data_IF_372413325816
#
_entry.id   IF_372413325816
#
_cell.length_a   1.000
_cell.length_b   1.000
_cell.length_c   1.000
_cell.angle_alpha   90.00
_cell.angle_beta   90.00
_cell.angle_gamma   90.00
#
_symmetry.space_group_name_H-M   'P 1'
#
loop_
_entity.id
_entity.type
_entity.pdbx_description
1 polymer ?
#
# COMPACT_ATOMS: atom_id res chain seq x y z
N UNK A 1 21.55 9.00 -11.98
CA UNK A 1 21.23 9.42 -10.72
C UNK A 1 22.53 8.90 -9.63
N UNK A 2 23.12 9.26 -8.66
CA UNK A 2 23.99 9.21 -7.97
C UNK A 2 23.43 8.04 -6.97
N UNK A 3 23.79 6.79 -6.57
CA UNK A 3 22.98 5.96 -5.53
C UNK A 3 22.26 4.86 -6.07
N UNK A 4 21.86 4.86 -6.98
CA UNK A 4 21.33 3.84 -7.69
C UNK A 4 22.02 2.25 -8.12
N UNK A 5 22.09 1.72 -7.44
CA UNK A 5 23.06 0.46 -7.44
C UNK A 5 22.29 -0.69 -9.13
N UNK A 6 21.25 -0.61 -8.91
CA UNK A 6 20.45 -1.50 -10.37
C UNK A 6 19.14 -0.52 -10.69
N UNK A 7 19.14 -0.62 -11.83
CA UNK A 7 17.56 -0.14 -12.74
C UNK A 7 17.02 -0.85 -13.81
N UNK A 8 15.82 -1.13 -13.65
CA UNK A 8 15.27 -1.83 -14.79
C UNK A 8 13.81 -0.64 -15.06
N UNK A 9 14.35 -0.46 -16.72
CA UNK A 9 13.22 0.88 -16.86
C UNK A 9 12.71 -0.12 -18.45
N UNK A 10 11.69 -0.15 -18.27
CA UNK A 10 10.61 -0.41 -19.84
C UNK A 10 9.88 0.61 -19.90
N UNK A 11 8.78 0.17 -21.35
CA UNK A 11 7.56 0.83 -21.55
C UNK A 11 6.48 1.34 -20.83
N UNK A 12 6.51 0.28 -19.71
CA UNK A 12 5.29 -0.18 -19.06
C UNK A 12 5.54 0.09 -16.98
N UNK A 13 7.28 0.06 -17.16
CA UNK A 13 7.64 0.47 -15.35
C UNK A 13 9.12 1.22 -15.82
N UNK A 14 9.23 1.70 -14.30
CA UNK A 14 10.44 1.94 -13.94
C UNK A 14 11.19 1.80 -12.63
N UNK A 15 11.71 0.57 -12.14
CA UNK A 15 12.06 0.25 -10.86
C UNK A 15 13.70 0.07 -10.88
N UNK A 16 14.55 0.85 -9.17
CA UNK A 16 15.10 1.38 -9.33
C UNK A 16 15.79 1.06 -7.88
N UNK A 17 16.97 -0.12 -7.43
CA UNK A 17 17.12 -0.10 -6.44
C UNK A 17 18.24 0.83 -5.57
N UNK A 18 17.83 1.64 -5.39
CA UNK A 18 18.25 2.86 -4.85
C UNK A 18 17.22 3.32 -3.54
N UNK A 19 17.94 4.56 -2.82
CA UNK A 19 17.40 5.22 -1.60
C UNK A 19 16.03 5.58 -2.50
N UNK A 20 15.02 6.07 -1.79
CA UNK A 20 13.98 6.41 -2.42
C UNK A 20 13.81 8.07 -2.60
N UNK A 21 15.03 8.84 -1.70
CA UNK A 21 15.09 10.17 -2.20
C UNK A 21 15.85 10.74 -3.43
N UNK A 22 17.01 9.52 -3.29
CA UNK A 22 17.68 9.83 -4.91
C UNK A 22 16.65 9.55 -6.32
N UNK A 23 16.03 8.69 -6.06
CA UNK A 23 14.85 8.37 -6.80
C UNK A 23 14.10 9.27 -7.45
N UNK A 24 13.53 10.31 -5.94
CA UNK A 24 12.29 11.00 -6.12
C UNK A 24 12.44 12.48 -6.38
N UNK A 25 14.17 13.01 -6.51
CA UNK A 25 14.74 13.72 -6.41
C UNK A 25 15.00 13.94 -8.20
N UNK A 26 14.99 12.99 -9.33
CA UNK A 26 14.76 12.95 -10.50
C UNK A 26 13.75 12.77 -10.98
N UNK A 27 12.68 12.62 -10.13
CA UNK A 27 10.80 12.89 -10.97
C UNK A 27 10.59 14.17 -10.95
N UNK A 28 10.29 15.07 -11.84
CA UNK A 28 9.56 16.43 -12.03
C UNK A 28 8.65 16.64 -11.23
N UNK A 29 8.58 18.20 -10.96
CA UNK A 29 7.16 18.35 -10.07
C UNK A 29 6.10 18.00 -10.76
N UNK A 30 4.96 18.06 -9.90
CA UNK A 30 3.92 17.56 -10.15
C UNK A 30 3.68 16.43 -11.60
N UNK A 31 4.47 15.18 -11.66
CA UNK A 31 4.01 14.21 -12.49
C UNK A 31 3.87 13.34 -12.64
N UNK A 32 3.24 12.97 -11.24
CA UNK A 32 2.48 11.65 -10.73
C UNK A 32 1.22 12.30 -10.61
N UNK A 33 0.43 11.13 -11.05
CA UNK A 33 -1.24 10.89 -10.83
C UNK A 33 -1.76 10.10 -9.62
N UNK A 34 -0.59 9.12 -9.32
CA UNK A 34 -1.13 8.50 -7.74
C UNK A 34 -0.09 7.78 -7.03
N UNK A 35 -0.10 8.01 -5.67
CA UNK A 35 1.32 7.21 -5.14
C UNK A 35 0.57 6.34 -3.86
N UNK A 36 0.60 5.10 -3.87
CA UNK A 36 0.56 4.37 -3.02
C UNK A 36 1.56 3.67 -2.32
N UNK A 37 1.73 3.10 -0.78
CA UNK A 37 2.86 2.25 -0.16
C UNK A 37 2.44 1.98 1.19
N UNK A 38 3.00 1.50 1.68
CA UNK A 38 3.47 1.32 2.99
C UNK A 38 4.96 1.53 3.62
N UNK A 39 4.80 2.63 4.32
CA UNK A 39 5.65 3.34 5.36
C UNK A 39 7.11 2.37 5.73
N UNK A 40 7.85 2.25 6.02
CA UNK A 40 8.52 1.17 7.10
C UNK A 40 7.54 1.49 8.15
N UNK A 41 7.92 0.49 9.57
CA UNK A 41 7.03 0.51 10.44
C UNK A 41 8.14 0.68 11.57
N UNK A 42 8.30 1.86 12.15
CA UNK A 42 9.50 2.24 13.29
C UNK A 42 9.20 1.31 14.35
N UNK A 43 10.26 0.52 14.71
CA UNK A 43 10.26 -0.42 15.84
C UNK A 43 9.81 -2.07 16.05
N UNK A 44 9.18 -1.83 14.18
CA UNK A 44 8.25 -3.76 14.19
C UNK A 44 9.34 -4.34 13.41
N UNK A 45 10.08 -3.83 12.50
CA UNK A 45 10.77 -4.78 11.93
C UNK A 45 12.25 -3.59 11.37
N UNK A 46 13.75 -4.35 11.43
CA UNK A 46 14.28 -4.08 10.64
C UNK A 46 15.10 -4.55 9.08
N UNK A 47 14.69 -3.90 8.47
CA UNK A 47 14.68 -4.39 7.06
C UNK A 47 16.46 -4.19 6.31
N UNK A 48 16.96 -3.48 6.81
CA UNK A 48 18.37 -3.47 6.24
C UNK A 48 19.00 -3.45 7.42
N UNK A 49 20.66 -2.73 7.22
CA UNK A 49 21.68 -2.49 8.04
C UNK A 49 21.97 -0.97 7.77
N UNK A 50 21.49 -0.35 6.85
CA UNK A 50 21.31 1.00 5.65
C UNK A 50 21.56 2.24 6.79
N UNK A 51 21.90 2.96 7.13
CA UNK A 51 21.58 4.33 7.99
C UNK A 51 20.71 5.10 7.36
N UNK A 52 20.10 4.58 5.79
CA UNK A 52 19.94 5.56 5.17
C UNK A 52 17.94 4.64 5.54
N UNK A 53 17.68 3.55 5.90
CA UNK A 53 16.73 3.10 6.17
C UNK A 53 15.86 3.53 7.35
N UNK A 54 14.83 3.80 6.75
CA UNK A 54 14.14 4.65 7.78
C UNK A 54 13.60 3.58 9.36
N UNK A 55 13.71 2.63 9.01
CA UNK A 55 13.43 1.60 10.05
C UNK A 55 14.84 1.50 11.58
N UNK A 56 15.45 1.97 10.99
CA UNK A 56 16.28 2.14 11.58
C UNK A 56 16.72 3.55 12.84
N UNK A 57 15.28 4.00 12.42
CA UNK A 57 15.46 5.08 13.41
C UNK A 57 15.18 4.96 15.16
N UNK A 58 15.50 5.43 15.74
CA UNK A 58 16.14 5.30 17.07
C UNK A 58 14.77 5.56 17.74
N UNK A 59 14.34 6.80 17.73
CA UNK A 59 12.77 7.70 18.41
C UNK A 59 11.95 7.17 17.32
N UNK A 60 11.01 7.49 17.55
CA UNK A 60 9.79 7.94 17.12
C UNK A 60 9.84 9.74 16.44
N UNK A 61 10.82 10.68 16.78
CA UNK A 61 10.93 11.78 16.49
C UNK A 61 11.69 11.81 15.32
N UNK A 62 12.81 11.24 15.51
CA UNK A 62 13.55 10.98 13.98
C UNK A 62 12.76 10.34 13.15
N UNK A 63 12.00 9.47 13.46
CA UNK A 63 11.53 8.92 12.35
C UNK A 63 10.80 10.22 11.68
N UNK A 64 9.60 10.32 12.21
CA UNK A 64 9.04 11.63 11.89
C UNK A 64 9.75 12.42 11.09
N UNK A 65 11.01 13.02 11.62
CA UNK A 65 11.94 13.86 10.74
C UNK A 65 12.19 13.16 9.16
N UNK A 66 12.13 11.93 9.58
CA UNK A 66 13.23 11.44 8.18
C UNK A 66 11.90 11.04 7.17
N UNK A 67 10.94 10.56 7.44
CA UNK A 67 10.05 10.47 7.04
C UNK A 67 9.14 11.77 6.21
N UNK A 68 9.07 12.98 7.21
CA UNK A 68 8.71 14.18 6.57
C UNK A 68 9.10 14.44 5.26
N UNK A 69 10.68 14.29 5.39
CA UNK A 69 11.43 14.65 3.84
C UNK A 69 11.03 13.44 2.75
N UNK A 70 10.62 12.56 2.78
CA UNK A 70 9.93 11.63 2.13
C UNK A 70 8.62 12.49 1.70
N UNK A 71 7.69 12.81 2.68
CA UNK A 71 6.52 13.32 1.85
C UNK A 71 6.37 14.13 1.71
N UNK A 72 7.09 15.72 1.76
CA UNK A 72 7.72 16.56 1.15
C UNK A 72 8.10 16.41 -0.34
N UNK A 73 8.90 15.51 -0.65
CA UNK A 73 9.48 15.24 -2.21
C UNK A 73 7.93 14.33 -2.91
N UNK A 74 7.17 13.34 -2.10
CA UNK A 74 5.87 12.91 -2.40
C UNK A 74 4.81 14.34 -2.85
N UNK A 75 4.56 15.25 -2.17
CA UNK A 75 4.00 16.15 -2.11
C UNK A 75 4.28 17.05 -3.47
N UNK A 76 5.99 16.89 -3.53
CA UNK A 76 6.36 17.89 -4.61
C UNK A 76 6.38 17.61 -6.19
N UNK A 77 6.12 15.90 -6.01
CA UNK A 77 5.87 15.09 -7.39
C UNK A 77 4.34 14.80 -7.97
N UNK A 78 3.54 15.03 -6.77
CA UNK A 78 2.10 14.43 -7.16
C UNK A 78 1.83 15.88 -7.97
N UNK A 79 1.13 15.08 -8.66
CA UNK A 79 -0.38 16.48 -9.32
C UNK A 79 -0.66 17.17 -7.99
N UNK A 80 -1.13 18.15 -8.50
CA UNK A 80 -1.96 18.98 -7.43
C UNK A 80 -3.42 18.42 -7.76
N UNK A 81 -4.65 18.40 -6.47
CA UNK A 81 -6.03 17.32 -6.83
C UNK A 81 -5.71 16.13 -6.66
N UNK A 82 -4.58 15.09 -7.06
CA UNK A 82 -4.32 13.94 -7.01
C UNK A 82 -3.75 13.43 -5.54
N UNK A 83 -4.08 12.38 -5.23
CA UNK A 83 -4.14 11.23 -4.05
C UNK A 83 -2.99 10.62 -3.78
N UNK A 84 -2.65 10.33 -2.84
CA UNK A 84 -1.59 9.36 -1.87
C UNK A 84 -2.40 8.44 -0.82
N UNK A 85 -2.22 7.16 -1.48
CA UNK A 85 -2.59 5.96 -0.52
C UNK A 85 -1.37 5.16 0.41
N UNK A 86 -1.74 5.53 1.89
CA UNK A 86 -0.86 5.08 2.67
C UNK A 86 -1.25 3.88 3.59
N UNK A 87 -0.65 2.95 3.10
CA UNK A 87 -1.17 1.83 4.28
C UNK A 87 -0.26 1.80 5.37
N UNK A 88 -1.20 1.89 6.99
CA UNK A 88 -0.74 1.65 7.78
C UNK A 88 -1.58 0.85 8.84
N UNK A 89 -0.72 0.63 10.45
CA UNK A 89 -1.70 -0.45 11.09
C UNK A 89 -0.87 0.37 12.69
N UNK A 90 -1.68 0.43 13.65
CA UNK A 90 -1.36 0.62 14.75
C UNK A 90 0.02 -0.41 15.39
N UNK A 91 1.35 -0.05 16.12
CA UNK A 91 1.85 -0.42 16.43
C UNK A 91 1.82 -1.04 18.03
N UNK A 92 2.07 -2.04 17.91
CA UNK A 92 1.90 -2.89 19.18
C UNK A 92 3.15 -2.60 19.92
N UNK A 93 3.06 -2.00 21.11
CA UNK A 93 4.02 -1.33 22.35
C UNK A 93 4.02 -1.85 23.43
N UNK A 94 4.64 -1.30 24.73
CA UNK A 94 4.26 -1.53 25.87
C UNK A 94 5.87 -2.83 26.26
N UNK A 95 6.04 -2.51 27.52
CA UNK A 95 7.46 -3.09 28.30
C UNK A 95 6.65 -4.63 28.45
N UNK A 96 5.80 -5.15 28.32
CA UNK A 96 5.43 -6.41 29.19
C UNK A 96 4.59 -7.30 28.42
N UNK A 97 5.04 -7.03 26.91
CA UNK A 97 4.19 -8.02 26.14
C UNK A 97 3.13 -7.77 25.22
N UNK A 98 3.90 -6.07 24.80
CA UNK A 98 3.13 -5.55 23.81
C UNK A 98 1.67 -5.35 24.25
N UNK A 99 1.13 -4.96 25.26
CA UNK A 99 -0.17 -4.71 25.53
C UNK A 99 -0.63 -3.11 25.78
N UNK A 100 0.25 -2.07 24.64
CA UNK A 100 -0.44 -1.30 24.56
C UNK A 100 -0.27 -1.06 22.91
N UNK A 101 -0.67 -0.14 22.35
CA UNK A 101 -0.87 0.49 21.03
C UNK A 101 -0.50 1.89 20.86
N UNK A 102 0.97 1.80 20.01
CA UNK A 102 1.17 3.53 19.07
C UNK A 102 0.21 4.02 17.89
N UNK A 103 -0.03 4.61 17.84
CA UNK A 103 -1.42 5.30 16.78
C UNK A 103 -0.23 5.82 15.51
N UNK A 104 0.53 4.59 15.22
CA UNK A 104 1.17 4.70 13.76
C UNK A 104 0.28 5.38 13.05
N UNK A 105 -1.13 5.31 12.46
CA UNK A 105 -2.05 6.15 11.77
C UNK A 105 -1.82 7.43 11.73
N UNK A 106 -2.61 7.83 13.15
CA UNK A 106 -2.46 9.39 13.76
C UNK A 106 -1.16 9.70 13.02
N UNK A 107 0.23 9.10 13.59
CA UNK A 107 1.15 10.03 13.29
C UNK A 107 1.27 10.13 11.66
N UNK A 108 1.10 9.31 10.98
CA UNK A 108 1.04 9.28 9.33
C UNK A 108 0.05 10.33 8.75
N UNK A 109 -1.07 10.52 9.56
CA UNK A 109 -2.19 11.76 9.05
C UNK A 109 -1.32 13.18 9.88
N UNK A 110 -1.12 13.25 10.81
CA UNK A 110 -0.45 14.25 10.92
C UNK A 110 0.95 15.08 10.13
N UNK A 111 1.48 14.28 9.87
CA UNK A 111 2.81 14.43 9.23
C UNK A 111 2.46 15.05 7.84
N UNK A 112 1.45 14.36 6.97
CA UNK A 112 0.84 14.66 5.27
C UNK A 112 -0.05 16.00 5.36
N UNK A 113 -0.79 16.31 6.59
CA UNK A 113 -1.72 17.27 7.15
C UNK A 113 -0.54 18.12 7.01
N UNK A 114 0.51 18.61 7.63
CA UNK A 114 1.59 19.40 7.68
C UNK A 114 2.40 19.75 6.48
N UNK A 115 2.47 18.72 5.48
CA UNK A 115 3.19 18.93 3.95
C UNK A 115 2.25 18.85 3.51
N UNK A 116 0.96 19.90 3.15
CA UNK A 116 0.53 20.36 1.94
C UNK A 116 -0.56 18.95 1.57
N UNK A 117 -1.04 18.00 2.31
CA UNK A 117 -2.18 17.46 2.20
C UNK A 117 -3.63 17.71 2.85
N UNK A 118 -4.45 16.93 2.28
CA UNK A 118 -5.78 17.19 2.80
C UNK A 118 -5.65 15.38 3.46
N UNK A 119 -6.38 15.27 4.34
CA UNK A 119 -7.04 13.63 4.52
C UNK A 119 -8.16 13.69 4.51
N UNK A 120 -8.53 12.46 3.24
CA UNK A 120 -10.26 12.60 2.32
C UNK A 120 -10.55 11.24 3.06
N UNK A 121 -9.85 10.36 3.51
CA UNK A 121 -10.87 8.82 3.85
C UNK A 121 -9.60 8.04 4.59
N UNK A 122 -10.48 6.87 4.99
CA UNK A 122 -9.72 6.16 5.82
C UNK A 122 -10.44 4.88 5.66
N UNK A 123 -9.84 3.69 5.12
CA UNK A 123 -10.15 2.38 4.94
C UNK A 123 -9.83 1.35 6.07
N UNK A 124 -10.52 0.63 7.12
CA UNK A 124 -10.30 0.12 7.37
C UNK A 124 -10.67 -1.63 6.76
N UNK A 125 -9.27 -1.99 7.39
CA UNK A 125 -9.24 -3.37 6.26
C UNK A 125 -9.29 -5.05 7.42
N UNK A 126 -10.40 -5.37 7.45
CA UNK A 126 -9.83 -6.44 8.28
C UNK A 126 -9.21 -7.35 8.27
N UNK A 127 -8.86 -7.82 9.76
CA UNK A 127 -7.96 -8.85 9.59
C UNK A 127 -8.42 -10.12 10.76
N UNK A 128 -7.98 -11.18 10.33
CA UNK A 128 -8.66 -12.31 11.56
C UNK A 128 -7.52 -12.34 12.45
N UNK A 129 -8.38 -12.38 13.55
CA UNK A 129 -7.72 -12.22 15.11
C UNK A 129 -6.38 -12.88 15.58
N UNK A 130 -7.05 -14.35 15.27
CA UNK A 130 -5.51 -15.32 15.47
C UNK A 130 -4.17 -15.43 14.60
N UNK A 131 -4.89 -14.24 12.88
CA UNK A 131 -3.72 -14.14 12.01
C UNK A 131 -2.92 -13.47 12.66
N UNK A 132 -3.51 -12.26 12.86
CA UNK A 132 -2.89 -10.69 14.41
C UNK A 132 -2.16 -11.35 15.01
N UNK A 133 -2.80 -11.72 15.73
CA UNK A 133 -1.70 -12.56 16.82
C UNK A 133 -0.57 -13.09 16.51
N UNK A 134 -0.62 -14.09 15.87
CA UNK A 134 1.17 -15.33 15.45
C UNK A 134 1.77 -14.06 14.75
N UNK A 135 1.19 -13.11 13.40
CA UNK A 135 2.25 -12.01 13.30
C UNK A 135 3.35 -11.23 14.51
N UNK A 136 2.06 -10.78 15.18
CA UNK A 136 2.53 -9.51 16.10
C UNK A 136 3.09 -10.33 17.47
N UNK A 137 2.90 -11.16 17.83
CA UNK A 137 2.95 -12.47 18.69
C UNK A 137 2.20 -11.82 20.06
N UNK A 138 1.25 -10.60 19.88
CA UNK A 138 0.98 -9.88 20.93
C UNK A 138 -0.02 -10.73 21.82
N UNK A 139 0.55 -10.89 23.69
CA UNK A 139 -0.05 -11.67 24.07
C UNK A 139 -1.21 -11.37 24.70
N UNK A 140 -1.72 -10.11 24.59
CA UNK A 140 -2.93 -9.68 25.28
C UNK A 140 -4.47 -9.69 23.99
N UNK A 141 -4.15 -10.11 22.87
CA UNK A 141 -4.60 -11.20 22.12
C UNK A 141 -5.09 -12.84 22.05
N UNK A 142 -4.52 -13.02 23.03
CA UNK A 142 -4.59 -14.55 23.53
C UNK A 142 -6.10 -14.81 23.96
N UNK A 143 -6.85 -16.15 23.55
CA UNK A 143 -7.63 -16.27 24.31
C UNK A 143 -7.67 -17.03 25.90
N UNK A 144 -7.15 -17.02 26.57
CA UNK A 144 -6.65 -17.24 27.87
C UNK A 144 -6.38 -15.63 28.46
N UNK A 145 -6.28 -14.63 28.16
CA UNK A 145 -6.30 -13.30 28.48
C UNK A 145 -7.41 -12.89 28.77
N UNK A 146 -8.50 -13.21 28.10
CA UNK A 146 -10.24 -12.71 28.16
C UNK A 146 -10.40 -13.41 29.52
N UNK A 147 -9.91 -15.24 29.31
CA UNK A 147 -10.22 -16.01 30.77
C UNK A 147 -9.48 -15.74 32.18
N UNK A 148 -8.28 -15.46 32.26
CA UNK A 148 -7.51 -15.25 33.32
C UNK A 148 -8.28 -13.34 33.71
N UNK A 149 -8.19 -12.46 32.77
CA UNK A 149 -8.11 -11.14 33.27
C UNK A 149 -8.50 -10.30 32.00
N UNK A 150 -9.90 -10.05 32.12
CA UNK A 150 -10.25 -9.93 30.41
C UNK A 150 -9.90 -7.80 30.20
N UNK A 151 -9.76 -7.77 31.47
CA UNK A 151 -9.21 -6.23 31.49
C UNK A 151 -7.61 -5.56 30.73
N UNK A 152 -6.98 -6.64 30.48
CA UNK A 152 -5.62 -7.36 29.76
C UNK A 152 -6.32 -7.48 28.55
N UNK A 153 -7.55 -7.81 28.06
CA UNK A 153 -7.66 -8.25 26.55
C UNK A 153 -7.62 -7.29 25.72
N UNK A 154 -6.44 -7.49 24.40
CA UNK A 154 -7.21 -6.49 23.59
C UNK A 154 -7.39 -7.09 22.31
N UNK A 155 -7.80 -5.80 21.23
CA UNK A 155 -8.45 -5.96 19.75
C UNK A 155 -7.60 -6.62 18.79
N UNK A 156 -7.40 -7.50 18.00
CA UNK A 156 -6.65 -7.25 16.62
C UNK A 156 -6.96 -5.92 16.17
N UNK A 157 -5.41 -5.38 15.91
CA UNK A 157 -5.37 -4.14 15.14
C UNK A 157 -5.80 -4.60 13.71
N UNK A 158 -6.22 -3.52 13.34
CA UNK A 158 -6.86 -4.00 11.80
C UNK A 158 -5.78 -3.08 10.85
N UNK A 159 -5.56 -3.16 9.82
CA UNK A 159 -4.36 -2.34 8.91
C UNK A 159 -5.98 -1.29 8.12
N UNK A 160 -4.99 -0.29 8.07
CA UNK A 160 -5.71 0.83 7.47
C UNK A 160 -4.81 1.72 6.11
N UNK A 161 -5.92 1.98 5.36
CA UNK A 161 -5.75 2.66 4.03
C UNK A 161 -5.96 4.40 4.50
N UNK A 162 -5.05 5.12 4.30
CA UNK A 162 -5.69 6.73 4.53
C UNK A 162 -5.18 7.38 3.22
N UNK A 163 -6.06 7.99 2.93
CA UNK A 163 -6.32 8.82 1.80
C UNK A 163 -5.92 9.97 2.21
N UNK A 164 -4.89 10.47 1.80
CA UNK A 164 -4.71 11.58 1.32
C UNK A 164 -4.85 12.83 -0.26
N UNK A 165 -4.93 13.68 0.06
CA UNK A 165 -5.03 14.54 -1.76
C UNK A 165 -4.27 16.03 -1.10
N UNK A 166 -3.26 16.10 -2.40
CA UNK A 166 -2.12 17.11 -2.69
C UNK A 166 -3.59 18.37 -2.48
N UNK A 167 -3.44 19.41 -1.89
CA UNK A 167 -3.66 21.11 -1.73
C UNK A 167 -3.59 21.36 -3.04
N UNK A 168 -4.98 22.08 -3.90
CA UNK A 168 -4.32 22.71 -5.33
C UNK A 168 -5.48 21.95 -6.09
N UNK A 169 -5.84 22.88 -6.97
CA UNK A 169 -6.75 22.63 -7.97
C UNK A 169 -6.49 21.33 -8.89
N UNK A 170 -7.72 20.42 -9.10
CA UNK A 170 -7.06 19.19 -9.87
C UNK A 170 -7.74 19.89 -11.86
N UNK A 171 -6.22 19.72 -12.30
CA UNK A 171 -6.50 20.34 -14.27
C UNK A 171 -6.97 18.66 -14.63
N UNK A 172 -7.21 18.07 -13.56
CA UNK A 172 -6.73 16.06 -14.41
C UNK A 172 -7.97 15.89 -13.90
N UNK A 173 -8.82 16.06 -13.98
CA UNK A 173 -9.91 14.86 -12.82
C UNK A 173 -9.90 13.60 -13.48
N UNK A 174 -10.41 12.63 -11.94
CA UNK A 174 -10.32 10.88 -12.37
C UNK A 174 -11.67 10.75 -12.80
N UNK A 175 -12.33 10.64 -13.98
CA UNK A 175 -13.21 10.49 -14.84
C UNK A 175 -13.51 8.83 -15.25
N UNK A 176 -14.56 8.07 -14.43
CA UNK A 176 -14.77 7.29 -14.91
C UNK A 176 -16.36 6.88 -15.83
N UNK A 177 -16.11 7.40 -17.11
CA UNK A 177 -17.60 7.47 -17.90
C UNK A 177 -18.50 6.17 -17.99
N UNK A 178 -17.46 4.98 -18.21
CA UNK A 178 -18.57 3.59 -18.15
C UNK A 178 -18.11 3.00 -16.70
N UNK A 179 -18.03 3.58 -15.35
CA UNK A 179 -18.02 3.20 -13.95
C UNK A 179 -16.51 2.24 -14.21
N UNK A 180 -16.71 1.27 -12.87
CA UNK A 180 -16.09 0.50 -12.28
C UNK A 180 -16.81 -0.74 -12.86
N UNK A 181 -15.24 -1.54 -13.76
CA UNK A 181 -15.71 -2.72 -14.32
C UNK A 181 -14.77 -4.06 -13.72
N UNK A 182 -13.81 -3.65 -12.87
CA UNK A 182 -13.25 -4.42 -12.11
C UNK A 182 -13.42 -4.84 -10.63
N UNK A 183 -14.00 -5.96 -10.22
CA UNK A 183 -13.47 -6.11 -8.76
C UNK A 183 -12.30 -6.92 -8.03
N UNK A 184 -12.23 -6.45 -7.30
CA UNK A 184 -10.83 -7.24 -6.21
C UNK A 184 -11.46 -7.28 -5.09
N UNK A 185 -11.69 -8.50 -4.56
CA UNK A 185 -12.00 -9.05 -3.53
C UNK A 185 -12.72 -10.45 -3.25
N UNK A 186 -12.40 -10.91 -2.21
CA UNK A 186 -12.98 -12.19 -1.96
C UNK A 186 -14.83 -12.42 -1.87
N UNK A 187 -15.23 -11.21 -2.02
CA UNK A 187 -16.96 -11.44 -1.92
C UNK A 187 -17.33 -11.68 -3.44
N UNK A 188 -17.83 -12.59 -4.04
CA UNK A 188 -18.52 -12.82 -5.66
C UNK A 188 -20.03 -12.01 -5.98
N UNK A 189 -19.12 -11.10 -7.15
CA UNK A 189 -19.71 -10.28 -7.51
C UNK A 189 -21.58 -11.39 -7.97
N UNK A 190 -22.57 -10.96 -7.48
CA UNK A 190 -23.70 -11.51 -7.85
C UNK A 190 -23.99 -12.15 -9.65
N UNK A 191 -24.54 -12.78 -9.92
CA UNK A 191 -24.53 -13.23 -11.38
C UNK A 191 -25.36 -12.55 -12.35
N UNK A 192 -26.34 -12.06 -11.56
CA UNK A 192 -27.56 -11.10 -12.85
C UNK A 192 -26.69 -10.25 -12.86
N UNK A 193 -25.68 -9.36 -12.22
CA UNK A 193 -24.73 -8.39 -12.63
C UNK A 193 -24.08 -8.23 -13.66
N UNK A 194 -23.93 -9.42 -14.22
CA UNK A 194 -22.52 -9.97 -15.33
C UNK A 194 -22.88 -9.17 -16.21
N UNK A 195 -24.19 -9.45 -16.71
CA UNK A 195 -24.46 -8.40 -18.39
C UNK A 195 -24.69 -7.13 -18.32
N UNK A 196 -24.20 -6.20 -17.17
CA UNK A 196 -23.95 -4.76 -17.05
C UNK A 196 -22.41 -4.76 -16.87
N UNK A 197 -21.48 -5.68 -16.63
CA UNK A 197 -20.51 -5.47 -17.05
C UNK A 197 -19.74 -4.49 -18.04
N UNK A 198 -19.09 -3.50 -17.98
CA UNK A 198 -18.69 -2.95 -19.17
C UNK A 198 -19.59 -2.05 -19.77
N UNK A 199 -21.37 -2.23 -19.47
CA UNK A 199 -21.92 -1.49 -20.00
C UNK A 199 -21.78 0.10 -19.74
N UNK A 200 -22.26 0.63 -21.29
CA UNK A 200 -21.83 2.15 -21.58
C UNK A 200 -23.17 2.85 -21.86
N UNK A 201 -23.86 3.42 -20.74
CA UNK A 201 -24.98 4.14 -20.70
C UNK A 201 -25.51 5.13 -19.76
N UNK A 202 -26.70 5.45 -19.22
CA UNK A 202 -26.71 5.95 -18.11
C UNK A 202 -25.77 5.23 -16.94
N UNK A 203 -25.24 6.07 -16.28
CA UNK A 203 -24.36 5.60 -14.89
C UNK A 203 -25.52 5.37 -14.21
N UNK A 204 -26.16 5.99 -13.69
CA UNK A 204 -27.40 5.49 -12.15
C UNK A 204 -28.11 4.06 -13.05
N UNK A 205 -27.86 3.21 -14.03
CA UNK A 205 -28.62 2.34 -14.13
C UNK A 205 -27.66 1.03 -14.12
N UNK A 206 -26.25 1.35 -14.33
CA UNK A 206 -24.97 0.55 -14.70
C UNK A 206 -24.97 0.04 -13.00
N UNK A 207 -25.70 -1.43 -12.80
CA UNK A 207 -25.78 -2.40 -11.95
C UNK A 207 -24.37 -2.68 -11.44
N UNK A 208 -23.63 -3.10 -12.22
CA UNK A 208 -22.50 -3.52 -11.44
C UNK A 208 -21.25 -2.73 -11.02
N UNK A 209 -21.45 -1.39 -11.92
CA UNK A 209 -20.57 -0.84 -11.29
C UNK A 209 -20.73 0.07 -9.85
N UNK A 210 -22.31 0.30 -10.04
CA UNK A 210 -22.86 0.35 -8.73
C UNK A 210 -22.78 -0.52 -7.15
N UNK A 211 -22.22 -1.73 -7.34
CA UNK A 211 -22.32 -3.20 -6.76
C UNK A 211 -21.09 -2.71 -6.28
N UNK A 212 -19.97 -2.22 -7.02
CA UNK A 212 -18.61 -2.37 -6.97
C UNK A 212 -18.03 -1.20 -6.03
N UNK A 213 -19.16 0.26 -6.50
CA UNK A 213 -18.68 1.47 -5.85
C UNK A 213 -19.54 1.05 -4.34
N UNK A 214 -19.95 0.60 -4.06
CA UNK A 214 -20.35 0.03 -2.73
C UNK A 214 -19.55 -0.32 -1.90
N UNK A 215 -19.24 -1.50 -2.62
CA UNK A 215 -18.08 -2.53 -1.63
C UNK A 215 -16.74 -1.66 -1.63
N UNK A 216 -16.13 -0.64 -2.31
CA UNK A 216 -15.39 0.52 -2.55
C UNK A 216 -15.12 1.21 -1.52
N UNK A 217 -16.33 1.83 -1.66
CA UNK A 217 -16.51 3.37 -0.65
C UNK A 217 -16.76 3.25 0.77
N UNK A 218 -17.09 1.69 1.03
CA UNK A 218 -17.18 1.86 2.11
C UNK A 218 -16.02 1.66 3.17
N UNK A 219 -15.96 2.22 4.62
CA UNK A 219 -15.36 2.58 4.98
C UNK A 219 -14.28 1.45 6.01
N UNK A 220 -14.84 0.28 5.89
CA UNK A 220 -14.38 -1.41 6.09
C UNK A 220 -14.19 -1.93 5.24
N UNK A 221 -13.67 -2.98 5.00
CA UNK A 221 -13.13 -3.88 3.83
C UNK A 221 -12.57 -4.69 4.33
N UNK A 222 -14.03 -5.84 4.38
CA UNK A 222 -14.26 -7.07 5.12
C UNK A 222 -13.67 -8.16 4.03
N UNK A 223 -13.35 -8.02 2.90
CA UNK A 223 -13.31 -8.96 1.97
C UNK A 223 -11.86 -9.17 1.15
N UNK A 224 -11.09 -8.49 1.83
CA UNK A 224 -9.91 -8.40 1.25
C UNK A 224 -9.27 -9.63 1.34
N UNK A 225 -8.80 -10.10 0.28
CA UNK A 225 -7.73 -11.55 0.26
C UNK A 225 -6.43 -11.15 0.83
N UNK A 226 -6.21 -11.86 2.16
CA UNK A 226 -4.87 -11.52 2.38
C UNK A 226 -3.47 -12.32 2.31
N UNK A 227 -3.87 -13.31 1.67
CA UNK A 227 -3.03 -14.46 0.81
C UNK A 227 -2.43 -13.89 -0.69
N UNK A 228 -3.51 -13.13 -0.85
CA UNK A 228 -2.99 -12.56 -2.43
C UNK A 228 -2.25 -11.35 -2.77
N UNK A 229 -0.81 -11.89 -2.50
CA UNK A 229 -0.21 -11.28 -1.97
C UNK A 229 1.40 -11.67 -3.52
N UNK A 230 2.17 -11.10 -3.69
CA UNK A 230 3.12 -11.38 -4.64
C UNK A 230 4.00 -12.51 -3.80
N UNK A 231 4.92 -13.52 -4.23
CA UNK A 231 6.38 -13.95 -4.06
C UNK A 231 6.85 -12.81 -3.50
N UNK A 232 7.34 -13.67 -2.24
CA UNK A 232 8.04 -12.79 -1.46
C UNK A 232 9.41 -13.50 -0.67
N UNK A 233 9.07 -15.21 -0.18
CA UNK A 233 9.73 -16.02 0.75
C UNK A 233 11.01 -15.86 0.35
N UNK A 234 11.99 -15.73 -0.80
CA UNK A 234 12.81 -16.31 -1.68
C UNK A 234 13.92 -14.77 -1.00
N UNK A 235 13.09 -13.43 -0.72
CA UNK A 235 13.91 -12.42 -0.99
C UNK A 235 14.14 -12.51 0.51
N UNK A 236 14.00 -12.94 1.52
CA UNK A 236 13.75 -12.91 3.03
C UNK A 236 15.92 -13.38 3.45
N UNK A 237 16.27 -12.11 3.83
CA UNK A 237 17.48 -12.62 4.99
C UNK A 237 16.95 -13.46 5.99
N UNK A 238 18.33 -14.31 6.64
CA UNK A 238 18.13 -15.03 7.21
C UNK A 238 17.79 -14.72 9.03
N UNK A 239 17.69 -13.33 9.46
CA UNK A 239 17.90 -12.79 10.72
C UNK A 239 16.40 -12.12 11.35
N UNK A 240 15.87 -10.94 10.47
CA UNK A 240 15.51 -9.93 10.51
C UNK A 240 13.91 -9.94 10.00
N UNK A 241 13.47 -10.85 9.30
CA UNK A 241 12.26 -10.59 8.49
C UNK A 241 11.11 -11.49 8.77
N UNK A 242 11.11 -12.57 9.54
CA UNK A 242 10.27 -13.48 9.59
C UNK A 242 8.67 -12.82 9.66
N UNK A 243 8.69 -12.07 9.81
CA UNK A 243 6.93 -10.95 9.74
C UNK A 243 6.66 -10.23 8.89
N UNK A 244 7.68 -9.98 7.84
CA UNK A 244 7.30 -8.70 6.67
C UNK A 244 6.45 -9.39 5.50
N UNK A 245 4.97 -9.21 5.51
CA UNK A 245 4.68 -9.37 4.17
C UNK A 245 4.32 -8.09 3.33
N UNK A 246 4.13 -8.34 1.66
CA UNK A 246 3.61 -7.53 0.96
C UNK A 246 2.26 -6.66 1.44
N UNK A 247 2.02 -5.62 1.07
CA UNK A 247 1.06 -5.36 0.44
C UNK A 247 -0.32 -6.01 -0.37
N UNK A 248 -1.71 -6.50 0.21
CA UNK A 248 -2.33 -7.22 -0.69
C UNK A 248 -2.76 -6.76 -1.92
N UNK A 249 -2.77 -7.60 -2.67
CA UNK A 249 -3.11 -6.83 -4.12
C UNK A 249 -4.17 -6.02 -4.37
N UNK A 250 -5.61 -6.79 -3.81
CA UNK A 250 -6.63 -6.14 -3.48
C UNK A 250 -6.84 -4.72 -3.45
N UNK A 251 -5.86 -4.27 -2.00
CA UNK A 251 -5.79 -2.90 -1.66
C UNK A 251 -5.36 -2.01 -2.71
N UNK A 252 -4.21 -2.30 -3.55
CA UNK A 252 -3.70 -1.56 -3.98
C UNK A 252 -4.61 -1.47 -5.47
N UNK A 253 -4.99 -2.84 -5.98
CA UNK A 253 -6.39 -2.63 -6.70
C UNK A 253 -7.71 -1.80 -7.11
N UNK A 254 -8.09 -1.80 -5.59
CA UNK A 254 -9.00 -0.43 -5.11
C UNK A 254 -8.78 0.83 -5.47
N UNK A 255 -7.15 1.30 -4.95
CA UNK A 255 -6.97 2.52 -4.66
C UNK A 255 -6.76 3.16 -6.42
N UNK A 256 -5.94 1.89 -6.83
CA UNK A 256 -5.82 2.43 -8.57
C UNK A 256 -6.83 2.60 -9.31
N UNK A 257 -8.25 1.79 -9.21
CA UNK A 257 -9.47 1.79 -9.76
C UNK A 257 -10.32 3.16 -9.33
N UNK A 258 -10.03 3.33 -8.36
CA UNK A 258 -10.76 4.86 -7.57
C UNK A 258 -9.74 6.09 -8.18
N UNK A 259 -8.56 5.92 -7.99
CA UNK A 259 -7.83 7.17 -7.81
C UNK A 259 -6.81 7.50 -8.42
N UNK A 260 -7.01 6.63 -9.97
CA UNK A 260 -5.92 6.80 -11.25
C UNK A 260 -6.83 6.06 -12.38
N UNK A 261 -6.41 6.52 -13.65
CA UNK A 261 -6.62 6.06 -14.99
C UNK A 261 -5.70 5.27 -15.46
N UNK A 262 -6.12 4.50 -16.56
CA UNK A 262 -5.22 3.79 -17.45
C UNK A 262 -4.51 4.67 -18.19
N UNK A 263 -2.46 4.52 -18.33
CA UNK A 263 -1.56 5.40 -19.00
C UNK A 263 -1.51 6.23 -17.89
N UNK A 264 -1.84 6.42 -16.57
CA UNK A 264 -1.37 7.49 -15.68
C UNK A 264 0.30 6.54 -15.05
N UNK A 265 0.60 7.38 -14.18
CA UNK A 265 1.72 7.19 -13.78
C UNK A 265 1.59 7.18 -12.02
N UNK A 266 1.61 5.51 -11.40
CA UNK A 266 1.98 5.59 -10.35
C UNK A 266 3.09 5.16 -9.30
N UNK A 267 3.49 6.08 -8.55
CA UNK A 267 4.71 5.83 -7.75
C UNK A 267 4.55 5.37 -6.23
N UNK A 268 5.54 4.26 -6.07
CA UNK A 268 5.67 3.63 -4.93
C UNK A 268 7.26 4.14 -4.34
N UNK A 269 7.24 4.83 -3.26
CA UNK A 269 8.58 5.21 -2.82
C UNK A 269 9.63 3.76 -2.18
N UNK A 270 8.42 3.24 -1.55
CA UNK A 270 8.84 1.92 -0.80
C UNK A 270 8.12 0.60 -1.17
N UNK A 271 8.99 0.02 -2.51
CA UNK A 271 8.83 -0.83 -3.56
C UNK A 271 8.71 -1.80 -2.82
N UNK A 272 9.12 -2.56 -1.80
CA UNK A 272 9.37 -3.67 -1.47
C UNK A 272 9.84 -4.95 -2.73
N UNK A 273 8.83 -6.00 -2.78
CA UNK A 273 8.81 -7.03 -3.85
C UNK A 273 8.15 -6.44 -4.72
N UNK A 274 7.58 -5.18 -5.11
CA UNK A 274 7.04 -4.94 -6.13
C UNK A 274 5.32 -4.80 -6.76
N UNK A 275 4.90 -5.03 -5.67
CA UNK A 275 3.21 -5.38 -5.40
C UNK A 275 2.67 -3.56 -6.38
N UNK A 276 2.54 -3.01 -5.71
CA UNK A 276 2.11 -1.92 -6.32
C UNK A 276 2.66 -1.54 -7.82
N UNK A 277 3.85 -1.61 -8.10
CA UNK A 277 3.99 -1.46 -9.51
C UNK A 277 3.59 -2.54 -10.22
N UNK A 278 3.26 -4.42 -9.67
CA UNK A 278 2.79 -4.94 -10.58
C UNK A 278 1.64 -4.95 -11.02
N UNK A 279 0.77 -4.43 -9.90
CA UNK A 279 -0.70 -4.43 -9.94
C UNK A 279 -1.18 -2.53 -10.69
N UNK A 280 0.16 -1.79 -10.92
CA UNK A 280 -0.59 -0.91 -11.61
C UNK A 280 0.15 -1.01 -13.20
N UNK A 281 0.81 -1.86 -13.23
CA UNK A 281 1.43 -2.21 -14.96
C UNK A 281 0.04 -3.68 -15.25
N UNK A 282 -0.42 -4.23 -14.35
CA UNK A 282 -1.31 -5.06 -14.82
C UNK A 282 -3.04 -4.48 -15.02
N UNK A 283 -3.03 -3.14 -14.44
CA UNK A 283 -4.06 -2.37 -14.26
C UNK A 283 -4.00 -0.95 -16.02
N UNK A 284 -2.68 -1.35 -16.67
CA UNK A 284 -2.71 -0.69 -17.61
C UNK A 284 -2.21 0.87 -17.00
N UNK A 285 -1.46 1.22 -15.86
CA UNK A 285 -0.22 1.95 -15.40
C UNK A 285 0.74 1.95 -15.87
N UNK A 286 1.68 3.15 -15.89
CA UNK A 286 3.26 3.33 -15.64
C UNK A 286 3.51 3.30 -14.36
N UNK A 287 3.95 1.86 -13.72
CA UNK A 287 4.53 2.14 -12.39
C UNK A 287 6.07 2.66 -12.60
N UNK A 288 5.96 3.18 -11.42
CA UNK A 288 7.43 3.69 -10.36
C UNK A 288 7.64 3.25 -9.00
N UNK A 289 9.33 2.48 -8.97
CA UNK A 289 9.22 2.04 -8.06
C UNK A 289 10.53 2.26 -7.19
N UNK A 290 11.13 2.59 -6.21
CA UNK A 290 12.05 2.62 -5.45
C UNK A 290 12.45 1.41 -4.18
N UNK A 291 13.83 0.66 -4.25
CA UNK A 291 13.60 -0.23 -3.06
C UNK A 291 14.95 -0.02 -2.76
N UNK A 292 15.27 -0.24 -1.37
CA UNK A 292 16.71 0.28 -0.80
C UNK A 292 17.09 -1.26 -1.17
N UNK A 293 16.71 -2.46 -0.54
CA UNK A 293 17.33 -3.49 0.01
C UNK A 293 17.13 -4.53 -1.75
N UNK A 294 18.65 -4.84 -1.75
CA UNK A 294 18.86 -5.66 -3.22
C UNK A 294 18.22 -6.98 -3.38
N UNK A 295 17.57 -7.82 -1.93
CA UNK A 295 17.05 -8.76 -2.38
C UNK A 295 15.42 -8.74 -2.66
N UNK A 296 15.17 -7.72 -2.18
CA UNK A 296 13.44 -7.25 -2.47
C UNK A 296 13.86 -6.73 -4.07
N UNK A 297 14.71 -5.96 -4.50
CA UNK A 297 14.79 -5.57 -5.62
C UNK A 297 14.85 -6.97 -6.62
N UNK A 298 15.59 -7.48 -6.35
CA UNK A 298 15.96 -8.73 -7.56
C UNK A 298 14.52 -9.39 -7.34
N UNK A 299 13.98 -9.78 -6.16
CA UNK A 299 12.17 -10.37 -6.46
C UNK A 299 11.54 -9.31 -7.11
N UNK A 300 11.69 -8.08 -6.97
CA UNK A 300 10.86 -7.29 -7.76
C UNK A 300 10.65 -7.73 -9.44
N UNK A 301 11.99 -7.46 -9.76
CA UNK A 301 12.00 -8.03 -10.80
C UNK A 301 12.09 -9.19 -11.76
N UNK A 302 11.58 -10.17 -10.88
CA UNK A 302 11.02 -11.65 -11.20
C UNK A 302 9.92 -11.25 -10.84
N UNK A 303 9.06 -10.77 -9.89
CA UNK A 303 7.30 -10.94 -10.05
C UNK A 303 6.96 -9.83 -11.05
N UNK A 304 7.76 -8.72 -11.80
CA UNK A 304 7.12 -7.80 -12.73
C UNK A 304 7.43 -8.31 -13.85
N UNK A 305 8.37 -9.51 -14.38
CA UNK A 305 8.61 -10.06 -15.25
C UNK A 305 7.63 -11.25 -15.74
N UNK A 306 6.91 -11.36 -14.35
CA UNK A 306 5.74 -12.24 -14.55
C UNK A 306 4.17 -11.38 -15.33
N UNK A 307 3.94 -10.38 -15.24
CA UNK A 307 2.95 -9.41 -15.99
C UNK A 307 3.40 -9.02 -17.34
N UNK A 308 4.58 -9.22 -17.42
CA UNK A 308 4.89 -9.51 -18.70
C UNK A 308 4.69 -10.43 -19.76
N UNK A 309 4.74 -11.41 -19.34
CA UNK A 309 4.12 -13.01 -19.67
C UNK A 309 2.27 -13.30 -19.80
N UNK A 310 1.60 -12.13 -19.21
CA UNK A 310 0.05 -12.68 -19.16
C UNK A 310 -0.17 -13.57 -18.34
N UNK A 311 0.97 -13.92 -17.26
CA UNK A 311 0.69 -14.74 -16.51
C UNK A 311 0.15 -13.84 -15.64
N UNK A 312 -1.26 -14.33 -15.29
CA UNK A 312 -2.36 -12.93 -14.48
C UNK A 312 -2.77 -13.39 -13.44
N UNK A 313 -2.78 -14.46 -12.77
CA UNK A 313 -2.96 -15.08 -11.24
C UNK A 313 -1.99 -15.27 -10.24
N UNK A 314 -1.50 -14.77 -9.20
CA UNK A 314 -0.71 -14.60 -8.32
C UNK A 314 -0.38 -16.43 -8.10
N UNK A 315 -1.78 -16.88 -7.63
CA UNK A 315 -2.17 -18.42 -7.36
C UNK A 315 -1.14 -19.37 -8.67
N UNK A 316 -0.80 -18.68 -10.08
CA UNK A 316 0.13 -19.85 -10.83
C UNK A 316 1.51 -19.50 -10.80
N UNK A 317 1.88 -18.43 -9.69
CA UNK A 317 3.42 -17.78 -9.89
C UNK A 317 4.16 -18.81 -8.11
N UNK A 318 3.54 -20.20 -8.10
CA UNK A 318 4.45 -20.78 -6.64
C UNK A 318 5.51 -21.91 -8.04
#
# INVERSE_FOLDING_TARGET
MAGVLAQQITDRWAIYNADCMDVLAAIPDNSIHGTIYSPPFTGLYRYSSSDRDLSNARTTAEFAQHYGLVIDEVARVTIPGRTVGVHAAPVPSGNSGKDSLDDFPGDVIRLHQERGFDWIARHVIWKEPLAVRNRTMAKNLAHKTIVDDAAYAGVASADELLIFRKRGGSEFPIQHPSGLHNYAGSTPVPAELSQYRGWEGKQTSNRYSHWIWRRYASSIWDDIRIDRVLPFRDAKDEDDEKHVHPLQLDVIARYLQLRTLPGERVLTPFMGVGSEVFEAVKQGRFGIGAELKPSYYVQAERNLAAVDRDETDPEELD
#
